data_IF_232750241556
#
_entry.id   IF_232750241556
#
_cell.length_a   1.000
_cell.length_b   1.000
_cell.length_c   1.000
_cell.angle_alpha   90.00
_cell.angle_beta   90.00
_cell.angle_gamma   90.00
#
_symmetry.space_group_name_H-M   'P 1'
#
loop_
_entity.id
_entity.type
_entity.pdbx_description
1 polymer ?
#
# COMPACT_ATOMS: atom_id res chain seq x y z
N UNK A 1 -25.14 -23.73 -9.34
CA UNK A 1 -23.65 -24.12 -8.40
C UNK A 1 -24.29 -25.34 -7.54
N UNK A 2 -23.44 -26.68 -7.94
CA UNK A 2 -23.79 -27.85 -6.83
C UNK A 2 -23.57 -27.42 -5.19
N UNK A 3 -24.13 -27.69 -4.16
CA UNK A 3 -24.52 -27.31 -3.02
C UNK A 3 -23.05 -28.02 -2.42
N UNK A 4 -22.21 -29.24 -3.20
CA UNK A 4 -20.67 -29.05 -3.10
C UNK A 4 -19.93 -28.09 -3.59
N UNK A 5 -20.19 -27.21 -4.56
CA UNK A 5 -19.03 -26.50 -5.07
C UNK A 5 -19.46 -25.39 -4.12
N UNK A 6 -20.26 -25.12 -3.85
CA UNK A 6 -20.88 -23.73 -2.75
C UNK A 6 -20.10 -23.63 -1.44
N UNK A 7 -19.77 -25.36 -0.94
CA UNK A 7 -19.23 -25.24 0.60
C UNK A 7 -17.80 -25.34 0.24
N UNK A 8 -17.64 -25.51 -1.18
CA UNK A 8 -15.70 -25.58 -1.67
C UNK A 8 -15.38 -24.30 -1.27
N UNK A 9 -16.03 -23.40 -2.05
CA UNK A 9 -15.79 -21.65 -2.39
C UNK A 9 -15.97 -21.02 -0.94
N UNK A 10 -17.06 -21.37 0.09
CA UNK A 10 -17.11 -20.71 1.23
C UNK A 10 -15.74 -21.48 2.04
N UNK A 11 -15.50 -22.33 2.30
CA UNK A 11 -13.94 -23.26 3.08
C UNK A 11 -13.06 -22.05 2.06
N UNK A 12 -12.67 -21.96 1.20
CA UNK A 12 -11.39 -21.59 0.39
C UNK A 12 -11.57 -20.54 0.54
N UNK A 13 -12.77 -19.13 0.63
CA UNK A 13 -12.55 -18.06 1.07
C UNK A 13 -12.49 -17.82 2.53
N UNK A 14 -13.00 -18.66 3.45
CA UNK A 14 -12.45 -18.53 5.08
C UNK A 14 -11.44 -18.71 5.14
N UNK A 15 -10.29 -20.11 4.61
CA UNK A 15 -8.92 -19.80 4.70
C UNK A 15 -8.14 -19.30 4.43
N UNK A 16 -8.34 -18.40 2.99
CA UNK A 16 -7.66 -17.16 2.40
C UNK A 16 -7.94 -15.96 3.39
N UNK A 17 -9.05 -16.05 4.05
CA UNK A 17 -9.37 -14.95 4.95
C UNK A 17 -8.28 -14.92 6.25
N UNK A 18 -8.21 -16.99 6.56
CA UNK A 18 -7.08 -16.29 7.79
C UNK A 18 -6.24 -16.35 7.24
N UNK A 19 -5.65 -16.89 6.14
CA UNK A 19 -4.09 -16.60 5.70
C UNK A 19 -3.89 -15.20 5.85
N UNK A 20 -4.61 -14.12 5.17
CA UNK A 20 -4.79 -12.81 5.07
C UNK A 20 -4.22 -12.31 6.50
N UNK A 21 -5.19 -12.67 7.18
CA UNK A 21 -4.92 -12.06 8.61
C UNK A 21 -3.85 -12.54 9.34
N UNK A 22 -2.88 -13.38 9.48
CA UNK A 22 -1.83 -13.94 9.32
C UNK A 22 -0.74 -13.23 8.73
N UNK A 23 -0.43 -12.93 7.07
CA UNK A 23 0.28 -11.89 6.61
C UNK A 23 0.30 -10.52 6.64
N UNK A 24 -0.90 -10.13 7.41
CA UNK A 24 -1.06 -8.71 8.33
C UNK A 24 -0.51 -8.88 9.32
N UNK A 25 -0.09 -10.21 9.71
CA UNK A 25 0.71 -10.22 11.55
C UNK A 25 2.02 -10.37 11.43
N UNK A 26 2.32 -10.68 10.01
CA UNK A 26 3.89 -11.17 9.82
C UNK A 26 4.33 -9.59 9.09
N UNK A 27 3.54 -9.15 8.66
CA UNK A 27 4.08 -7.35 8.40
C UNK A 27 3.86 -6.80 8.98
N UNK A 28 3.05 -6.26 10.40
CA UNK A 28 3.66 -5.88 11.91
C UNK A 28 4.84 -6.74 12.75
N UNK A 29 4.94 -7.87 12.46
CA UNK A 29 6.35 -8.22 12.88
C UNK A 29 7.66 -7.31 12.47
N UNK A 30 7.43 -7.69 11.13
CA UNK A 30 8.43 -6.72 10.02
C UNK A 30 9.07 -5.52 10.36
N UNK A 31 7.52 -4.40 10.68
CA UNK A 31 8.17 -3.02 11.26
C UNK A 31 8.16 -2.94 12.74
N UNK A 32 8.05 -4.61 13.48
CA UNK A 32 8.86 -4.52 14.99
C UNK A 32 10.17 -4.42 14.88
N UNK A 33 10.86 -5.64 14.17
CA UNK A 33 12.00 -5.79 13.75
C UNK A 33 12.51 -4.80 13.19
N UNK A 34 12.12 -4.01 12.13
CA UNK A 34 12.76 -2.79 11.67
C UNK A 34 12.78 -1.37 13.13
N UNK A 35 12.20 -1.41 14.15
CA UNK A 35 12.40 -0.60 15.15
C UNK A 35 13.11 -1.27 16.06
N UNK A 36 13.58 -2.68 16.23
CA UNK A 36 14.14 -3.38 17.22
C UNK A 36 15.67 -3.11 16.59
N UNK A 37 16.14 -3.54 15.37
CA UNK A 37 17.22 -2.95 14.38
C UNK A 37 17.78 -1.13 14.52
N UNK A 38 16.52 -0.23 14.19
CA UNK A 38 16.97 1.14 15.00
C UNK A 38 17.21 1.24 16.12
N UNK A 39 17.01 0.72 17.36
CA UNK A 39 17.45 0.89 18.52
C UNK A 39 18.86 -0.23 18.74
N UNK A 40 18.67 -1.57 18.19
CA UNK A 40 20.61 -1.76 18.53
C UNK A 40 21.41 -0.92 17.40
N UNK A 41 21.16 -0.27 16.23
CA UNK A 41 21.89 0.47 15.60
C UNK A 41 21.67 2.20 16.34
N UNK A 42 21.46 2.53 17.37
CA UNK A 42 21.50 3.77 18.62
C UNK A 42 22.57 3.02 19.63
N UNK A 43 22.58 2.07 19.75
CA UNK A 43 23.31 1.36 20.63
C UNK A 43 24.72 1.09 20.18
N UNK A 44 25.34 1.08 18.81
CA UNK A 44 26.62 0.94 17.95
C UNK A 44 26.51 -0.68 18.01
N UNK A 45 25.26 -1.48 17.75
CA UNK A 45 25.05 -3.01 17.92
C UNK A 45 25.13 -3.37 16.62
N UNK A 46 26.20 -2.97 15.58
CA UNK A 46 26.07 -3.41 14.03
C UNK A 46 26.45 -4.87 13.95
N UNK A 47 26.65 -5.75 14.82
CA UNK A 47 26.16 -7.48 14.39
C UNK A 47 24.85 -7.74 14.68
N UNK A 48 24.23 -7.45 15.68
CA UNK A 48 23.12 -7.55 16.53
C UNK A 48 21.59 -7.17 14.97
N UNK A 49 22.09 -5.96 14.32
CA UNK A 49 21.40 -5.16 13.60
C UNK A 49 21.53 -6.37 12.28
N UNK A 50 22.43 -6.83 11.82
CA UNK A 50 22.91 -8.05 10.57
C UNK A 50 21.61 -8.79 11.01
N UNK A 51 21.82 -9.56 12.32
CA UNK A 51 21.01 -10.59 12.82
C UNK A 51 19.28 -10.20 12.40
N UNK A 52 18.92 -9.15 12.99
CA UNK A 52 17.51 -8.77 12.97
C UNK A 52 17.36 -8.51 11.19
N UNK A 53 18.15 -8.14 10.26
CA UNK A 53 18.00 -8.11 9.08
C UNK A 53 18.27 -9.39 8.30
N UNK A 54 18.81 -10.20 9.05
CA UNK A 54 18.81 -11.87 8.44
C UNK A 54 17.49 -12.81 8.95
N UNK A 55 17.04 -12.28 9.76
CA UNK A 55 15.49 -13.20 10.78
C UNK A 55 14.34 -12.12 9.87
N UNK A 56 14.41 -11.07 9.74
CA UNK A 56 13.28 -10.18 9.23
C UNK A 56 13.37 -11.19 7.11
N UNK A 57 14.66 -11.11 7.06
CA UNK A 57 14.34 -11.94 4.96
C UNK A 57 13.45 -12.81 5.29
N UNK A 58 14.08 -13.42 6.11
CA UNK A 58 13.60 -15.17 6.40
C UNK A 58 11.88 -14.82 6.40
N UNK A 59 11.33 -14.26 7.41
CA UNK A 59 9.99 -13.93 7.31
C UNK A 59 9.25 -13.38 6.34
N UNK A 60 10.29 -12.53 5.57
CA UNK A 60 9.53 -12.03 4.22
C UNK A 60 9.57 -13.37 3.29
N UNK A 61 10.38 -14.19 3.36
CA UNK A 61 10.29 -15.07 2.39
C UNK A 61 9.32 -15.78 2.73
N UNK A 62 8.87 -16.77 3.98
CA UNK A 62 7.56 -17.38 4.52
C UNK A 62 6.11 -16.14 4.20
N UNK A 63 6.69 -14.59 4.51
CA UNK A 63 5.31 -13.57 3.96
C UNK A 63 4.49 -14.11 2.13
N UNK A 64 5.63 -14.00 1.22
CA UNK A 64 5.66 -14.32 0.20
C UNK A 64 4.75 -15.72 -0.20
N UNK A 65 5.12 -16.69 0.44
CA UNK A 65 4.81 -18.33 0.38
C UNK A 65 3.26 -18.09 0.71
N UNK A 66 3.02 -17.65 2.21
CA UNK A 66 1.99 -17.46 2.47
C UNK A 66 0.89 -16.64 1.53
N UNK A 67 1.15 -15.46 0.82
CA UNK A 67 0.27 -15.04 -0.14
C UNK A 67 -0.10 -15.74 -1.58
N UNK A 68 0.60 -16.20 -1.99
CA UNK A 68 0.64 -17.16 -2.93
C UNK A 68 -0.49 -18.06 -2.89
N UNK A 69 0.03 -19.05 -1.56
CA UNK A 69 -0.74 -19.89 -0.96
C UNK A 69 -2.28 -19.60 -0.74
N UNK A 70 -2.41 -17.99 -0.01
CA UNK A 70 -3.15 -17.68 0.20
C UNK A 70 -4.59 -17.41 -1.33
N UNK A 71 -4.09 -16.83 -1.92
CA UNK A 71 -4.28 -16.62 -3.65
C UNK A 71 -4.49 -18.11 -4.19
N UNK A 72 -3.78 -18.76 -4.02
CA UNK A 72 -4.21 -20.45 -5.28
C UNK A 72 -5.42 -20.94 -4.68
N UNK A 73 -5.45 -21.09 -2.97
CA UNK A 73 -6.58 -21.90 -2.45
C UNK A 73 -8.11 -21.18 -2.48
N UNK A 74 -7.71 -20.14 -2.61
CA UNK A 74 -8.99 -18.80 -3.20
C UNK A 74 -9.81 -18.97 -4.88
N UNK A 75 -8.55 -19.33 -5.73
CA UNK A 75 -8.30 -19.46 -7.00
C UNK A 75 -9.26 -21.15 -7.23
N UNK A 76 -8.78 -22.06 -6.50
CA UNK A 76 -9.26 -23.56 -6.44
C UNK A 76 -10.86 -23.77 -6.73
N UNK A 77 -11.53 -23.20 -6.23
CA UNK A 77 -13.09 -23.23 -6.63
C UNK A 77 -13.41 -22.90 -7.77
N UNK A 78 -12.91 -22.14 -8.58
CA UNK A 78 -13.11 -21.45 -9.94
C UNK A 78 -12.61 -22.55 -11.03
N UNK A 79 -11.48 -22.88 -10.75
CA UNK A 79 -11.49 -24.34 -11.67
C UNK A 79 -11.19 -25.37 -11.81
N UNK A 80 -11.88 -25.72 -10.46
CA UNK A 80 -12.53 -27.44 -10.05
C UNK A 80 -13.90 -27.75 -10.80
N UNK A 81 -13.43 -29.10 -11.06
CA UNK A 81 -14.59 -29.76 -12.22
C UNK A 81 -14.46 -30.63 -11.22
N UNK A 82 -16.27 -31.00 -11.29
CA UNK A 82 -15.83 -32.14 -10.11
C UNK A 82 -16.38 -33.81 -11.45
N UNK A 83 -16.01 -34.53 -11.03
CA UNK A 83 -15.53 -35.86 -11.77
C UNK A 83 -15.53 -37.15 -10.41
N UNK A 84 -16.14 -38.16 -10.98
CA UNK A 84 -16.21 -39.77 -10.61
C UNK A 84 -15.17 -40.30 -9.57
N UNK A 85 -13.78 -39.90 -10.12
CA UNK A 85 -12.05 -40.11 -9.73
C UNK A 85 -11.71 -39.07 -8.39
N UNK A 86 -11.57 -39.46 -7.54
CA UNK A 86 -10.64 -38.71 -6.32
C UNK A 86 -10.04 -37.37 -7.01
N UNK A 87 -10.32 -36.36 -6.28
CA UNK A 87 -9.44 -35.12 -6.80
C UNK A 87 -8.10 -35.05 -5.60
N UNK A 88 -6.95 -34.93 -6.58
CA UNK A 88 -5.64 -34.44 -5.68
C UNK A 88 -5.43 -33.45 -5.60
N UNK A 89 -6.23 -32.30 -4.39
CA UNK A 89 -6.56 -31.30 -3.98
C UNK A 89 -4.69 -30.72 -3.84
N UNK A 90 -3.96 -31.01 -3.15
CA UNK A 90 -2.36 -30.90 -3.12
C UNK A 90 -2.17 -30.37 -4.43
N UNK A 91 -2.06 -31.59 -4.90
CA UNK A 91 -1.01 -31.19 -6.14
C UNK A 91 -2.27 -29.96 -7.41
N UNK A 92 -3.55 -30.00 -7.38
CA UNK A 92 -4.43 -28.77 -8.03
C UNK A 92 -4.10 -27.33 -7.25
N UNK A 93 -3.66 -27.19 -6.00
CA UNK A 93 -3.25 -26.00 -5.40
C UNK A 93 -1.70 -25.99 -5.40
N UNK A 94 -0.91 -26.93 -5.27
CA UNK A 94 0.60 -26.27 -6.00
C UNK A 94 0.32 -26.02 -7.50
N UNK A 95 -0.14 -26.53 -8.22
CA UNK A 95 -0.38 -25.98 -9.89
C UNK A 95 -0.73 -24.59 -9.70
N UNK A 96 -1.83 -24.16 -9.25
CA UNK A 96 -1.85 -23.23 -9.16
C UNK A 96 -0.95 -21.85 -8.77
N UNK A 97 -0.41 -22.58 -7.35
CA UNK A 97 0.76 -21.62 -6.84
C UNK A 97 2.26 -21.06 -7.75
N UNK A 98 2.66 -22.53 -8.55
CA UNK A 98 3.43 -22.23 -8.94
C UNK A 98 3.06 -21.37 -10.48
N UNK A 99 1.68 -21.58 -11.49
CA UNK A 99 0.97 -20.38 -11.86
C UNK A 99 1.33 -18.95 -11.44
N UNK A 100 0.44 -18.82 -9.85
CA UNK A 100 0.51 -17.81 -9.77
C UNK A 100 2.23 -16.90 -9.74
N UNK A 101 2.50 -17.40 -8.68
CA UNK A 101 4.08 -17.74 -9.22
C UNK A 101 5.13 -17.00 -10.16
N UNK A 102 4.29 -17.81 -11.16
CA UNK A 102 5.14 -17.40 -12.86
C UNK A 102 4.56 -16.51 -13.45
N UNK A 103 3.17 -15.92 -13.08
CA UNK A 103 3.25 -14.91 -13.50
C UNK A 103 2.90 -13.06 -12.65
N UNK A 104 3.41 -13.48 -11.28
CA UNK A 104 3.66 -12.64 -10.39
C UNK A 104 5.23 -11.92 -10.72
N UNK A 105 4.75 -10.30 -11.11
CA UNK A 105 6.27 -9.35 -11.23
C UNK A 105 6.63 -9.82 -10.11
N UNK A 106 7.84 -10.11 -9.32
CA UNK A 106 9.20 -10.10 -8.35
C UNK A 106 8.34 -9.02 -7.39
N UNK A 107 7.84 -9.37 -6.18
CA UNK A 107 6.97 -8.75 -5.35
C UNK A 107 7.80 -7.34 -4.97
N UNK A 108 7.67 -5.91 -5.78
CA UNK A 108 8.34 -5.13 -5.39
C UNK A 108 7.88 -4.61 -3.92
N UNK A 109 6.72 -4.98 -3.05
CA UNK A 109 6.83 -5.01 -1.83
C UNK A 109 7.29 -6.05 -0.74
N UNK A 110 7.75 -6.75 -0.76
CA UNK A 110 9.14 -7.43 0.02
C UNK A 110 10.12 -6.77 -0.49
N UNK A 111 11.43 -6.34 -0.94
CA UNK A 111 11.92 -5.43 -1.64
C UNK A 111 12.05 -4.18 -1.16
N UNK A 112 10.40 -3.38 -1.10
CA UNK A 112 10.25 -2.39 -0.81
C UNK A 112 10.47 -2.14 1.18
N UNK A 113 9.90 -3.34 1.65
CA UNK A 113 10.26 -3.38 3.01
C UNK A 113 11.52 -3.48 3.25
N UNK A 114 12.19 -4.23 2.52
CA UNK A 114 13.71 -4.49 2.76
C UNK A 114 14.24 -3.28 2.89
N UNK A 115 13.99 -2.32 1.85
CA UNK A 115 14.53 -0.96 1.37
C UNK A 115 14.49 -0.20 2.44
N UNK A 116 12.79 -0.15 3.31
CA UNK A 116 12.42 0.28 4.45
C UNK A 116 13.15 0.45 5.89
N UNK A 117 13.64 -0.76 5.59
CA UNK A 117 14.14 -1.08 6.85
C UNK A 117 15.72 -0.76 6.89
N UNK A 118 16.38 -1.29 5.34
CA UNK A 118 17.63 -0.53 5.71
C UNK A 118 18.25 1.39 6.17
N UNK A 119 16.90 1.83 4.96
CA UNK A 119 16.79 3.59 5.16
C UNK A 119 16.89 3.73 6.29
N UNK A 120 16.17 3.21 7.49
CA UNK A 120 15.69 3.25 8.83
C UNK A 120 16.38 3.45 9.93
N UNK A 121 17.69 2.22 9.48
CA UNK A 121 18.42 1.97 10.11
C UNK A 121 19.97 2.88 9.59
N UNK A 122 19.95 3.55 8.59
CA UNK A 122 20.97 4.30 7.79
C UNK A 122 20.70 5.80 8.62
N UNK A 123 19.58 5.96 8.53
CA UNK A 123 18.95 7.49 9.42
C UNK A 123 19.46 7.92 10.53
N UNK A 124 19.82 6.46 11.35
CA UNK A 124 20.17 6.41 12.71
C UNK A 124 21.43 7.22 12.72
N UNK A 125 22.44 7.25 11.88
CA UNK A 125 23.65 7.98 12.15
C UNK A 125 23.61 8.84 10.53
N UNK A 126 22.61 8.83 9.90
CA UNK A 126 23.06 9.45 8.58
C UNK A 126 21.78 10.12 7.89
N UNK A 127 20.84 10.69 9.12
CA UNK A 127 19.85 11.53 8.87
C UNK A 127 19.86 12.67 7.66
N UNK A 128 18.97 12.44 7.14
CA UNK A 128 19.01 13.77 5.96
C UNK A 128 19.86 13.43 4.48
N UNK A 129 20.89 12.44 4.54
CA UNK A 129 22.07 11.62 3.65
C UNK A 129 21.28 10.46 2.98
N UNK A 130 20.99 10.76 2.01
CA UNK A 130 20.66 9.36 0.86
C UNK A 130 21.40 8.13 1.05
N UNK A 131 21.00 6.95 1.71
CA UNK A 131 21.16 5.77 1.66
C UNK A 131 22.15 5.03 0.54
N UNK A 132 23.72 4.98 0.70
CA UNK A 132 24.34 4.61 -1.07
C UNK A 132 23.80 3.70 -1.21
N UNK A 133 23.97 3.55 -2.76
CA UNK A 133 23.76 2.84 -4.03
C UNK A 133 22.45 2.73 -4.12
N UNK A 134 21.28 3.45 -3.85
CA UNK A 134 20.29 3.99 -4.28
C UNK A 134 20.36 4.76 -5.48
N UNK A 135 21.54 5.21 -5.97
CA UNK A 135 21.54 6.17 -7.23
C UNK A 135 21.11 5.03 -8.33
N UNK A 136 21.01 3.76 -8.57
CA UNK A 136 20.30 2.85 -9.84
C UNK A 136 18.97 3.08 -9.60
N UNK A 137 18.01 3.82 -9.16
CA UNK A 137 16.59 3.78 -8.90
C UNK A 137 15.95 5.62 -9.05
N UNK A 138 17.17 6.31 -9.90
CA UNK A 138 17.10 8.04 -9.83
C UNK A 138 15.87 8.16 -10.86
N UNK A 139 14.91 7.73 -10.94
CA UNK A 139 13.64 7.99 -11.50
C UNK A 139 12.26 8.25 -11.30
N UNK A 140 12.36 7.69 -9.48
CA UNK A 140 10.92 7.84 -9.04
C UNK A 140 11.26 9.30 -7.97
N UNK A 141 11.04 10.73 -8.41
CA UNK A 141 11.31 12.01 -8.37
C UNK A 141 9.63 11.80 -7.17
N UNK A 142 10.04 11.78 -5.84
CA UNK A 142 9.69 12.08 -4.66
C UNK A 142 8.25 11.44 -4.22
N UNK A 143 8.53 11.34 -2.89
CA UNK A 143 6.88 10.36 -2.28
C UNK A 143 7.24 8.72 -2.31
N UNK A 144 8.61 8.40 -2.11
CA UNK A 144 8.68 6.55 -1.76
C UNK A 144 8.87 6.33 -0.45
N UNK A 145 8.57 6.84 0.62
CA UNK A 145 8.37 6.30 1.42
C UNK A 145 6.79 5.15 1.95
N UNK A 146 6.27 5.99 0.52
CA UNK A 146 4.39 4.87 1.11
C UNK A 146 3.93 4.42 0.14
N UNK A 147 3.42 3.29 0.61
CA UNK A 147 2.65 2.09 0.02
C UNK A 147 1.59 2.04 -0.69
N UNK A 148 1.33 3.74 -0.57
CA UNK A 148 0.20 4.47 -1.01
C UNK A 148 0.13 5.37 -1.86
N UNK A 149 -0.53 5.35 -3.47
CA UNK A 149 -0.72 6.17 -4.48
C UNK A 149 -1.28 7.13 -4.38
N UNK A 150 -2.44 7.75 -2.86
CA UNK A 150 -2.87 8.77 -3.62
C UNK A 150 -3.32 9.06 -1.64
N UNK A 151 -3.38 10.21 -1.66
CA UNK A 151 -3.49 10.88 -0.15
C UNK A 151 -5.10 10.89 0.38
N UNK A 152 -6.33 11.18 -0.70
CA UNK A 152 -7.52 11.76 -0.41
C UNK A 152 -7.86 10.65 -1.41
N UNK A 153 -9.74 10.54 -0.97
CA UNK A 153 -10.32 9.82 -1.87
C UNK A 153 -10.44 10.50 -2.99
N UNK A 154 -10.54 10.36 -4.68
CA UNK A 154 -10.55 10.95 -5.72
C UNK A 154 -12.28 11.20 -5.85
N UNK A 155 -13.51 10.51 -5.22
CA UNK A 155 -14.65 10.66 -5.21
C UNK A 155 -15.08 11.75 -3.72
N UNK A 156 -14.83 11.39 -2.60
CA UNK A 156 -15.15 12.24 -1.28
C UNK A 156 -13.78 13.32 -0.77
N UNK A 157 -13.09 13.70 -1.68
CA UNK A 157 -11.81 14.43 -0.91
C UNK A 157 -11.74 14.45 0.36
N UNK A 158 -12.04 13.18 1.15
CA UNK A 158 -11.59 12.93 2.27
C UNK A 158 -10.00 11.81 2.15
N UNK A 159 -9.47 12.78 3.40
CA UNK A 159 -7.91 11.98 3.58
C UNK A 159 -8.29 10.51 3.64
N UNK A 160 -7.44 9.63 3.08
CA UNK A 160 -7.60 8.13 2.70
C UNK A 160 -7.34 7.47 4.36
N UNK A 161 -6.56 8.04 5.79
CA UNK A 161 -6.61 7.87 7.13
C UNK A 161 -8.10 8.04 7.47
N UNK A 162 -8.17 8.87 7.02
CA UNK A 162 -9.99 8.97 7.71
C UNK A 162 -11.29 7.95 7.04
N UNK A 163 -10.84 7.15 5.96
CA UNK A 163 -11.63 6.59 5.48
C UNK A 163 -12.41 5.00 6.52
N UNK A 164 -13.24 4.96 6.58
CA UNK A 164 -14.04 4.06 7.49
C UNK A 164 -14.05 2.40 6.57
N UNK A 165 -14.35 2.30 5.57
CA UNK A 165 -14.56 1.42 4.89
C UNK A 165 -13.44 1.47 3.22
N UNK A 166 -12.08 1.77 3.79
CA UNK A 166 -11.28 1.88 2.12
C UNK A 166 -11.48 0.51 1.32
N UNK A 167 -11.27 0.91 0.39
CA UNK A 167 -11.05 0.12 -1.19
C UNK A 167 -10.25 0.37 -2.12
N UNK A 168 -9.39 -0.62 -2.66
CA UNK A 168 -8.45 -0.32 -3.49
C UNK A 168 -8.67 -0.73 -4.76
N UNK A 169 -8.42 -0.48 -6.31
CA UNK A 169 -8.14 -0.91 -7.41
C UNK A 169 -6.90 -2.20 -7.71
N UNK A 170 -7.56 -3.42 -7.76
CA UNK A 170 -6.41 -3.88 -7.60
C UNK A 170 -5.45 -3.62 -9.02
N UNK A 171 -5.95 -3.11 -9.84
CA UNK A 171 -5.06 -2.70 -11.15
C UNK A 171 -4.24 -1.52 -11.36
N UNK A 172 -5.24 -0.55 -10.60
CA UNK A 172 -4.12 0.87 -10.67
C UNK A 172 -3.95 1.12 -9.29
N UNK A 173 -4.31 0.43 -7.97
CA UNK A 173 -4.38 0.68 -6.68
C UNK A 173 -4.28 1.42 -5.72
N UNK A 174 -5.13 2.75 -6.56
CA UNK A 174 -5.82 4.08 -5.85
C UNK A 174 -6.78 3.33 -5.07
N UNK A 175 -6.79 4.24 -3.94
CA UNK A 175 -7.93 3.85 -2.43
C UNK A 175 -8.90 4.66 -2.80
N UNK A 176 -10.24 4.25 -2.59
CA UNK A 176 -11.35 4.77 -2.08
C UNK A 176 -12.07 4.86 -0.96
N UNK A 177 -13.27 5.49 -0.77
CA UNK A 177 -14.26 5.19 0.14
C UNK A 177 -15.21 3.75 -0.21
N UNK A 178 -15.50 3.43 0.31
CA UNK A 178 -16.39 1.88 -0.05
C UNK A 178 -17.84 2.38 -1.16
N UNK A 179 -18.71 2.96 -0.47
CA UNK A 179 -20.51 2.88 -0.64
C UNK A 179 -19.84 3.93 -1.78
N UNK A 180 -19.01 5.16 -2.06
CA UNK A 180 -19.07 6.81 -2.82
C UNK A 180 -18.45 5.71 -4.43
N UNK A 181 -17.34 4.42 -4.44
CA UNK A 181 -17.04 3.97 -5.54
C UNK A 181 -18.09 3.35 -6.39
N UNK A 182 -18.53 2.64 -5.19
CA UNK A 182 -19.62 1.63 -5.66
C UNK A 182 -21.04 2.36 -6.49
N UNK A 183 -21.02 3.71 -6.10
CA UNK A 183 -22.32 4.12 -7.15
C UNK A 183 -21.59 4.68 -8.21
N UNK A 184 -20.58 5.32 -8.23
CA UNK A 184 -19.94 5.63 -9.07
C UNK A 184 -19.25 5.13 -10.27
N UNK A 185 -19.08 3.64 -9.80
CA UNK A 185 -19.23 2.23 -11.41
C UNK A 185 -20.21 2.22 -11.56
N UNK A 186 -21.58 1.99 -10.73
CA UNK A 186 -22.98 1.91 -11.23
C UNK A 186 -23.38 2.76 -12.38
N UNK A 187 -22.94 4.32 -12.16
CA UNK A 187 -23.58 5.60 -12.42
C UNK A 187 -22.48 5.94 -13.90
N UNK A 188 -21.40 5.46 -13.56
CA UNK A 188 -20.87 6.28 -14.94
C UNK A 188 -20.70 4.84 -15.81
N UNK A 189 -20.49 5.19 -17.42
CA UNK A 189 -20.30 4.16 -18.28
C UNK A 189 -19.16 4.73 -19.40
N UNK A 190 -18.10 4.48 -20.11
CA UNK A 190 -17.56 3.72 -19.22
C UNK A 190 -16.90 4.09 -17.90
N UNK A 191 -17.26 3.10 -15.94
CA UNK A 191 -16.47 4.32 -15.04
C UNK A 191 -15.01 3.73 -14.98
N UNK A 192 -14.28 4.61 -15.22
CA UNK A 192 -12.84 5.09 -15.86
C UNK A 192 -12.35 5.23 -14.04
N UNK A 193 -11.25 4.81 -13.76
CA UNK A 193 -10.80 5.81 -12.43
C UNK A 193 -10.76 7.51 -12.23
N UNK A 194 -11.12 7.73 -11.36
CA UNK A 194 -11.28 9.27 -11.18
C UNK A 194 -10.01 10.17 -11.23
N UNK A 195 -9.12 9.64 -11.00
CA UNK A 195 -7.42 10.05 -10.64
C UNK A 195 -7.25 10.14 -12.69
N UNK A 196 -6.68 11.82 -12.18
CA UNK A 196 -6.62 11.89 -13.59
C UNK A 196 -5.21 11.51 -13.82
N UNK A 197 -5.68 11.21 -15.75
CA UNK A 197 -4.47 11.00 -16.38
C UNK A 197 -4.48 8.88 -16.25
N UNK A 198 -5.02 8.55 -15.24
CA UNK A 198 -5.11 6.88 -14.72
C UNK A 198 -6.29 6.14 -16.17
N UNK A 199 -5.35 4.97 -16.98
CA UNK A 199 -6.83 4.63 -17.79
C UNK A 199 -7.28 3.49 -17.76
N UNK A 200 -6.86 3.40 -16.24
CA UNK A 200 -7.80 1.66 -15.74
C UNK A 200 -8.93 1.93 -15.54
N UNK A 201 -9.97 0.96 -15.71
CA UNK A 201 -11.33 1.04 -15.87
C UNK A 201 -11.72 0.20 -14.51
N UNK A 202 -12.45 0.75 -13.92
CA UNK A 202 -12.85 0.12 -12.68
C UNK A 202 -14.09 -1.01 -12.51
N UNK A 203 -14.44 -1.97 -11.69
CA UNK A 203 -15.25 -2.55 -11.57
C UNK A 203 -15.73 -3.79 -10.37
N UNK A 204 -16.92 -3.72 -10.19
CA UNK A 204 -17.73 -3.95 -8.59
C UNK A 204 -16.34 -5.23 -8.73
N UNK A 205 -15.95 -6.18 -9.11
CA UNK A 205 -14.98 -7.19 -8.69
C UNK A 205 -13.41 -6.57 -8.55
N UNK A 206 -12.79 -5.68 -9.22
CA UNK A 206 -11.44 -5.28 -9.00
C UNK A 206 -11.25 -3.90 -8.23
N UNK A 207 -11.98 -3.42 -6.88
CA UNK A 207 -12.54 -2.51 -6.39
C UNK A 207 -12.61 -3.34 -5.01
N UNK A 208 -11.68 -3.78 -4.25
CA UNK A 208 -11.86 -4.71 -3.13
C UNK A 208 -11.18 -4.09 -1.79
N UNK A 209 -11.49 -4.15 -0.60
CA UNK A 209 -10.18 -3.65 0.76
C UNK A 209 -9.37 -5.23 0.51
N UNK A 210 -8.36 -5.41 0.30
CA UNK A 210 -6.96 -6.24 0.16
C UNK A 210 -6.46 -6.29 1.98
N UNK A 211 -6.04 -7.23 2.15
CA UNK A 211 -5.49 -7.47 3.64
C UNK A 211 -4.73 -6.58 4.18
N UNK A 212 -4.03 -6.19 3.55
CA UNK A 212 -2.72 -5.08 3.07
C UNK A 212 -3.18 -4.01 3.54
N UNK A 213 -4.32 -3.60 2.62
CA UNK A 213 -5.06 -2.23 2.42
C UNK A 213 -5.02 -1.19 3.64
N UNK A 214 -5.21 -1.95 5.19
CA UNK A 214 -5.35 -1.52 6.45
C UNK A 214 -4.43 -1.10 7.14
N UNK A 215 -3.55 -2.20 6.74
CA UNK A 215 -1.95 -2.22 7.82
C UNK A 215 -1.72 -1.03 7.14
N UNK A 216 -1.31 -0.75 5.63
CA UNK A 216 -1.07 0.18 4.77
C UNK A 216 -1.52 1.97 5.36
N UNK A 217 -2.95 1.93 5.54
CA UNK A 217 -2.88 2.82 6.07
C UNK A 217 -3.21 3.01 7.40
N UNK A 218 -2.63 2.02 8.16
CA UNK A 218 -2.23 2.43 9.70
C UNK A 218 -1.04 2.99 9.81
N UNK A 219 0.16 2.24 8.87
CA UNK A 219 1.10 2.97 8.82
C UNK A 219 1.28 3.98 8.62
N UNK A 220 0.41 4.62 7.42
CA UNK A 220 0.82 5.80 6.95
C UNK A 220 0.18 6.61 7.92
N UNK A 221 -1.16 6.25 8.95
CA UNK A 221 -1.02 7.00 10.19
C UNK A 221 0.24 7.33 11.21
N UNK A 222 0.41 6.71 11.05
CA UNK A 222 1.89 6.11 11.92
C UNK A 222 3.39 7.12 11.99
N UNK A 223 3.74 7.25 10.39
CA UNK A 223 4.45 7.97 10.25
C UNK A 223 4.58 9.93 10.05
N UNK A 224 3.52 9.84 10.95
CA UNK A 224 3.38 11.61 11.05
C UNK A 224 3.10 11.97 9.47
N UNK A 225 2.41 11.63 8.75
CA UNK A 225 1.99 12.36 7.29
C UNK A 225 0.47 12.77 8.01
N UNK A 226 -0.33 12.31 9.15
CA UNK A 226 -1.07 13.41 9.17
C UNK A 226 -1.11 14.73 9.48
N UNK A 227 0.24 15.10 9.78
CA UNK A 227 0.84 16.77 9.90
C UNK A 227 1.11 17.26 8.80
N UNK A 228 1.51 16.63 7.71
CA UNK A 228 1.80 17.36 6.06
C UNK A 228 0.36 17.73 5.52
N UNK A 229 -0.63 16.62 5.73
CA UNK A 229 -1.97 16.56 4.80
C UNK A 229 -2.91 17.92 5.44
N UNK A 230 -2.13 18.22 6.68
CA UNK A 230 -2.74 20.08 7.14
C UNK A 230 -2.44 21.10 6.60
N UNK A 231 -1.30 20.96 6.56
CA UNK A 231 -0.31 21.87 5.75
C UNK A 231 -0.04 22.47 4.31
N UNK A 232 -0.87 21.75 3.65
CA UNK A 232 -0.86 22.14 2.20
C UNK A 232 -2.43 23.34 1.81
N UNK A 233 -2.73 23.82 2.36
CA UNK A 233 -3.89 24.68 2.56
C UNK A 233 -3.08 26.14 2.92
N UNK A 234 -2.25 26.52 2.63
CA UNK A 234 -1.56 28.20 2.39
C UNK A 234 -2.20 28.63 1.41
N UNK A 235 -2.79 30.17 2.06
CA UNK A 235 -3.48 30.81 0.91
C UNK A 235 -2.88 31.72 -0.28
N UNK A 236 -3.59 31.13 -1.29
CA UNK A 236 -2.32 31.89 -2.04
C UNK A 236 -3.39 33.53 -2.60
N UNK A 237 -3.97 33.57 -1.69
CA UNK A 237 -4.63 34.96 -1.97
C UNK A 237 -4.65 36.37 -1.65
N UNK A 238 -3.29 36.95 -2.00
CA UNK A 238 -2.69 38.05 -2.10
C UNK A 238 -1.80 38.73 -2.68
N UNK A 239 -2.32 38.48 -4.00
CA UNK A 239 -1.78 39.23 -5.22
C UNK A 239 -2.68 40.01 -5.80
N UNK A 240 -3.64 41.34 -5.62
CA UNK A 240 -3.93 42.39 -6.52
C UNK A 240 -3.53 43.40 -5.97
N UNK A 241 -3.11 44.32 -6.97
CA UNK A 241 -2.29 45.70 -6.87
C UNK A 241 -3.68 46.57 -6.30
N UNK A 242 -2.57 47.94 -5.68
CA UNK A 242 -2.50 49.26 -6.54
C UNK A 242 -3.64 49.92 -5.31
N UNK A 243 -2.97 51.16 -5.40
CA UNK A 243 -3.28 52.56 -5.17
C UNK A 243 -2.78 52.73 -3.52
N UNK A 244 -1.64 54.06 -3.34
CA UNK A 244 -1.49 55.42 -3.96
C UNK A 244 -0.44 55.72 -3.53
N UNK A 245 0.35 56.58 -4.18
CA UNK A 245 1.26 57.74 -4.07
C UNK A 245 0.98 59.05 -3.74
N UNK A 246 1.16 59.32 -2.44
CA UNK A 246 1.27 60.61 -1.48
C UNK A 246 2.53 61.53 -2.04
N UNK A 247 1.90 62.55 -2.79
CA UNK A 247 2.61 63.90 -3.12
C UNK A 247 3.06 64.30 -1.87
N UNK A 248 4.11 65.10 -1.77
CA UNK A 248 4.78 66.06 -0.49
C UNK A 248 5.19 66.93 -0.73
N UNK A 249 4.40 68.27 -1.50
CA UNK A 249 4.65 69.39 -1.56
C UNK A 249 4.68 70.35 -0.05
N UNK A 250 5.79 70.68 0.01
CA UNK A 250 6.27 71.86 0.82
C UNK A 250 6.43 72.15 2.35
N UNK A 251 7.01 72.46 3.40
CA UNK A 251 7.58 73.18 4.22
C UNK A 251 8.34 73.57 4.55
N UNK A 252 8.39 75.32 4.68
CA UNK A 252 8.81 76.35 4.72
C UNK A 252 10.31 76.43 5.54
N UNK A 253 11.09 77.29 5.00
CA UNK A 253 11.59 78.38 5.99
C UNK A 253 12.46 78.18 7.65
N UNK A 254 13.65 77.64 8.28
CA UNK A 254 14.16 78.54 8.90
C UNK A 254 15.87 77.91 8.57
#
# INVERSE_FOLDING_TARGET
MSSAAMKLANAADASSEEAQSLIADMRKAVNTMRSIAVEFEKANMSDKVKEVEKEMLELLASYEDCAFLAEAVKAVPQIYQPSDQPTDFKRLIEAEVTKIKGNSRVSGHCQQLVRQFREAVWDVHHAGQPMPGDEQEELVMTSTQRNVLNIKCPITMKPIIELTDPVRCTECRHIYDKNPIMSYIRNNKPPRCPIAGCPKMLHTGNVVCDSMLRVEIDEFRSSGAADSIASDVEDISDLNDDEEEPMDEDSDHL
#
